data_IF_367947892153
#
_entry.id   IF_367947892153
#
_cell.length_a   1.000
_cell.length_b   1.000
_cell.length_c   1.000
_cell.angle_alpha   90.00
_cell.angle_beta   90.00
_cell.angle_gamma   90.00
#
_symmetry.space_group_name_H-M   'P 1'
#
loop_
_entity.id
_entity.type
_entity.pdbx_description
1 polymer ?
#
# COMPACT_ATOMS: atom_id res chain seq x y z
N UNK A 1 -0.69 -18.29 30.79
CA UNK A 1 0.63 -18.46 30.69
C UNK A 1 0.60 -18.53 29.15
N UNK A 2 1.83 -17.72 28.34
CA UNK A 2 2.32 -18.50 27.03
C UNK A 2 3.49 -19.54 27.55
N UNK A 3 3.66 -21.06 27.24
CA UNK A 3 4.18 -21.66 27.05
C UNK A 3 5.41 -21.35 25.83
N UNK A 4 6.52 -20.87 26.70
CA UNK A 4 7.94 -20.33 25.82
C UNK A 4 8.40 -21.88 25.26
N UNK A 5 8.44 -22.09 23.97
CA UNK A 5 8.94 -23.38 23.70
C UNK A 5 10.44 -22.83 23.26
N UNK A 6 11.56 -23.62 24.26
CA UNK A 6 12.55 -22.94 24.07
C UNK A 6 13.48 -24.62 22.80
N UNK A 7 13.51 -23.87 20.98
CA UNK A 7 13.98 -24.28 20.17
C UNK A 7 15.77 -24.83 20.79
N UNK A 8 15.99 -25.65 20.44
CA UNK A 8 17.19 -26.37 20.83
C UNK A 8 17.77 -27.35 19.49
N UNK A 9 19.28 -26.87 19.30
CA UNK A 9 20.07 -27.45 18.01
C UNK A 9 21.29 -27.92 18.83
N UNK A 10 21.74 -29.22 17.93
CA UNK A 10 22.74 -29.84 17.87
C UNK A 10 23.52 -30.70 16.82
N UNK A 11 24.62 -30.66 16.49
CA UNK A 11 24.86 -30.84 15.50
C UNK A 11 25.72 -32.50 15.97
N UNK A 12 25.31 -33.58 15.36
CA UNK A 12 26.94 -34.48 16.17
C UNK A 12 27.00 -35.40 14.63
N UNK A 13 28.66 -35.59 14.42
CA UNK A 13 29.44 -36.14 14.06
C UNK A 13 30.18 -36.38 13.47
N UNK A 14 31.04 -36.74 12.63
CA UNK A 14 32.78 -37.12 12.97
C UNK A 14 33.62 -36.06 13.79
N UNK A 15 33.28 -34.28 13.54
CA UNK A 15 33.80 -34.17 14.06
C UNK A 15 33.15 -33.15 14.95
N UNK A 16 33.85 -31.51 15.82
CA UNK A 16 32.77 -31.01 16.84
C UNK A 16 32.98 -29.80 15.60
N UNK A 17 31.40 -29.38 14.79
CA UNK A 17 31.58 -28.39 14.44
C UNK A 17 30.79 -27.11 15.62
N UNK A 18 31.27 -25.56 14.61
CA UNK A 18 31.22 -24.69 15.68
C UNK A 18 29.42 -24.08 15.21
N UNK A 19 28.44 -24.00 16.23
CA UNK A 19 26.97 -24.31 15.35
C UNK A 19 27.13 -22.42 16.54
N UNK A 20 26.44 -21.72 15.20
CA UNK A 20 25.60 -20.70 15.70
C UNK A 20 24.43 -20.25 15.60
N UNK A 21 23.65 -19.99 16.26
CA UNK A 21 21.91 -20.12 16.09
C UNK A 21 21.75 -18.64 16.16
N UNK A 22 20.91 -17.64 15.49
CA UNK A 22 20.19 -15.83 15.45
C UNK A 22 18.79 -16.95 15.23
N UNK A 23 18.34 -16.02 16.55
CA UNK A 23 17.02 -16.15 16.26
C UNK A 23 16.32 -15.08 16.07
N UNK A 24 15.21 -15.05 14.87
CA UNK A 24 14.83 -14.13 14.60
C UNK A 24 14.00 -13.23 14.94
N UNK A 25 13.28 -13.64 16.56
CA UNK A 25 11.57 -13.20 16.54
C UNK A 25 10.70 -13.34 16.51
N UNK A 26 10.23 -14.37 14.76
CA UNK A 26 9.46 -13.98 14.52
C UNK A 26 8.60 -15.56 14.58
N UNK A 27 9.40 -16.69 14.99
CA UNK A 27 9.20 -17.42 15.35
C UNK A 27 10.03 -18.34 14.10
N UNK A 28 10.61 -17.99 13.57
CA UNK A 28 12.03 -18.73 12.73
C UNK A 28 13.42 -18.56 13.82
N UNK A 29 14.42 -19.24 13.11
CA UNK A 29 15.96 -19.45 13.45
C UNK A 29 16.90 -20.07 12.75
N UNK A 30 17.95 -18.90 12.17
CA UNK A 30 18.95 -19.18 11.47
C UNK A 30 19.99 -20.16 12.37
N UNK A 31 20.41 -21.43 11.40
CA UNK A 31 21.55 -22.16 12.12
C UNK A 31 22.62 -22.18 11.09
N UNK A 32 23.73 -21.70 11.56
CA UNK A 32 25.39 -22.53 10.84
C UNK A 32 26.01 -22.74 11.40
N UNK A 33 26.71 -24.14 10.76
CA UNK A 33 27.64 -25.12 11.40
C UNK A 33 28.63 -25.07 10.52
N UNK A 34 30.23 -25.55 10.96
CA UNK A 34 31.03 -25.54 9.77
C UNK A 34 31.63 -26.96 10.89
N UNK A 35 31.51 -27.85 9.76
CA UNK A 35 32.27 -29.43 9.72
C UNK A 35 33.51 -28.92 9.75
N UNK A 36 34.35 -29.75 10.35
CA UNK A 36 35.90 -29.79 10.24
C UNK A 36 36.43 -30.98 9.74
N UNK A 37 35.65 -31.86 10.01
CA UNK A 37 35.76 -33.36 8.98
C UNK A 37 34.60 -33.99 8.15
N UNK A 38 35.28 -35.13 7.00
CA UNK A 38 34.49 -35.20 6.13
C UNK A 38 33.52 -36.53 7.02
N UNK A 39 32.52 -36.94 6.32
CA UNK A 39 31.75 -37.85 7.00
C UNK A 39 30.08 -37.69 6.99
N UNK A 40 29.61 -38.28 7.62
CA UNK A 40 28.10 -38.47 7.80
C UNK A 40 27.86 -37.11 8.94
N UNK A 41 26.73 -36.13 9.27
CA UNK A 41 26.57 -35.55 9.91
C UNK A 41 24.94 -35.23 10.44
N UNK A 42 24.65 -35.36 11.81
CA UNK A 42 23.08 -35.34 12.10
C UNK A 42 22.60 -34.14 12.82
N UNK A 43 21.91 -33.41 12.11
CA UNK A 43 21.30 -31.98 12.99
C UNK A 43 20.17 -32.26 13.39
N UNK A 44 20.18 -32.08 14.65
CA UNK A 44 19.06 -32.09 15.52
C UNK A 44 18.62 -30.94 15.99
N UNK A 45 17.20 -30.53 15.77
CA UNK A 45 16.56 -29.75 16.23
C UNK A 45 15.24 -30.15 16.91
N UNK A 46 15.82 -29.20 18.09
CA UNK A 46 15.04 -30.13 19.58
C UNK A 46 13.56 -29.04 19.45
N UNK A 47 12.79 -29.29 20.26
CA UNK A 47 11.61 -28.45 20.79
C UNK A 47 11.49 -29.65 22.38
N UNK A 48 11.71 -28.30 23.29
CA UNK A 48 11.68 -28.98 24.75
C UNK A 48 12.37 -30.46 24.46
N UNK A 49 14.01 -31.03 24.28
CA UNK A 49 14.56 -31.59 24.19
C UNK A 49 14.17 -32.80 23.49
N UNK A 50 13.35 -32.77 22.68
CA UNK A 50 12.80 -33.44 21.73
C UNK A 50 12.87 -33.32 20.46
N UNK A 51 13.36 -34.38 19.23
CA UNK A 51 13.57 -33.66 18.44
C UNK A 51 12.23 -33.25 17.32
N UNK A 52 12.03 -32.62 16.44
CA UNK A 52 10.95 -31.99 15.60
C UNK A 52 10.52 -32.81 14.58
N UNK A 53 9.43 -33.49 14.16
CA UNK A 53 9.62 -33.74 12.71
C UNK A 53 10.09 -33.76 11.72
N UNK A 54 10.78 -34.31 11.02
CA UNK A 54 11.93 -34.60 10.61
C UNK A 54 13.17 -33.93 10.83
N UNK A 55 13.66 -34.43 12.25
CA UNK A 55 14.56 -34.24 12.82
C UNK A 55 15.21 -35.29 13.54
N UNK A 56 16.57 -35.92 13.32
CA UNK A 56 17.58 -35.56 12.52
C UNK A 56 17.66 -35.45 11.41
N UNK A 57 17.87 -34.09 10.81
CA UNK A 57 18.33 -34.04 8.90
C UNK A 57 19.79 -34.94 8.95
N UNK A 58 19.89 -35.64 7.85
CA UNK A 58 21.29 -36.29 7.87
C UNK A 58 21.73 -35.13 6.67
N UNK A 59 23.30 -35.04 6.75
CA UNK A 59 24.07 -34.30 5.92
C UNK A 59 25.13 -35.40 5.46
N UNK A 60 25.94 -35.42 4.07
CA UNK A 60 26.91 -36.47 4.20
C UNK A 60 28.04 -34.84 3.45
N UNK A 61 29.49 -34.82 4.19
CA UNK A 61 30.19 -33.84 4.20
C UNK A 61 31.13 -34.75 3.46
N UNK A 62 31.51 -34.33 1.97
CA UNK A 62 32.65 -34.97 1.44
C UNK A 62 34.03 -34.41 1.37
N UNK A 63 35.23 -34.89 1.59
CA UNK A 63 36.66 -34.54 0.66
C UNK A 63 36.49 -33.52 -0.62
N UNK A 64 36.77 -32.60 -0.45
CA UNK A 64 36.74 -31.40 -1.93
C UNK A 64 37.47 -32.65 -2.67
N UNK A 65 37.11 -33.06 -4.09
CA UNK A 65 38.30 -33.55 -4.68
C UNK A 65 39.36 -33.47 -5.39
N UNK A 66 40.24 -33.67 -5.47
CA UNK A 66 41.84 -33.44 -5.85
C UNK A 66 41.41 -32.36 -7.04
N UNK A 67 41.77 -30.98 -6.61
CA UNK A 67 42.12 -29.91 -7.75
C UNK A 67 40.58 -28.81 -7.81
N UNK A 68 39.22 -29.29 -6.58
CA UNK A 68 38.30 -28.29 -6.58
C UNK A 68 38.22 -27.50 -5.42
N UNK A 69 38.26 -26.20 -5.67
CA UNK A 69 38.22 -25.06 -4.96
C UNK A 69 36.78 -24.83 -4.46
N UNK A 70 36.18 -24.41 -3.89
CA UNK A 70 34.82 -23.90 -3.66
C UNK A 70 34.75 -22.26 -3.76
N UNK A 71 35.71 -21.99 -3.27
CA UNK A 71 36.15 -20.90 -1.86
C UNK A 71 36.53 -19.84 -3.71
N UNK A 72 36.90 -20.04 -4.47
CA UNK A 72 37.56 -19.78 -5.75
C UNK A 72 36.12 -19.20 -7.01
N UNK A 73 34.61 -20.48 -6.34
CA UNK A 73 33.39 -19.60 -7.09
C UNK A 73 33.39 -18.59 -6.72
N UNK A 74 32.82 -17.50 -7.24
CA UNK A 74 31.79 -16.24 -7.53
C UNK A 74 30.51 -16.30 -7.70
N UNK A 75 29.94 -15.35 -6.68
CA UNK A 75 28.28 -14.95 -7.27
C UNK A 75 28.21 -13.81 -7.17
N UNK A 76 27.30 -13.39 -8.38
CA UNK A 76 27.22 -11.51 -8.55
C UNK A 76 26.01 -11.43 -9.43
N UNK A 77 25.80 -10.35 -8.51
CA UNK A 77 24.24 -10.22 -10.10
C UNK A 77 22.86 -9.75 -8.66
N UNK A 78 22.19 -8.79 -9.38
CA UNK A 78 20.98 -8.67 -8.70
C UNK A 78 19.95 -9.99 -7.82
N UNK A 79 19.97 -10.62 -8.61
CA UNK A 79 19.39 -11.95 -8.48
C UNK A 79 20.14 -12.91 -6.84
N UNK A 80 20.72 -12.60 -6.30
CA UNK A 80 20.98 -12.87 -5.10
C UNK A 80 21.01 -11.65 -3.97
N UNK A 81 20.80 -10.49 -4.21
CA UNK A 81 20.51 -9.53 -3.43
C UNK A 81 20.17 -9.73 -2.91
N UNK A 82 19.72 -9.00 -1.31
CA UNK A 82 18.86 -9.16 -0.04
C UNK A 82 17.50 -8.69 -0.45
N UNK A 83 17.53 -7.39 -1.31
CA UNK A 83 16.20 -6.74 -1.46
C UNK A 83 15.90 -6.46 -2.90
N UNK A 84 14.91 -5.91 -3.34
CA UNK A 84 14.69 -5.60 -4.68
C UNK A 84 13.94 -6.73 -5.98
N UNK A 85 13.37 -7.52 -5.62
CA UNK A 85 12.80 -8.74 -5.97
C UNK A 85 11.48 -8.90 -5.69
N UNK A 86 10.33 -8.49 -7.00
CA UNK A 86 9.01 -8.50 -6.84
C UNK A 86 8.58 -9.98 -7.41
N UNK A 87 7.35 -10.08 -6.98
CA UNK A 87 6.99 -11.43 -7.48
C UNK A 87 6.52 -11.29 -9.00
N UNK A 88 6.88 -12.37 -9.31
CA UNK A 88 6.46 -12.56 -11.04
C UNK A 88 7.33 -11.97 -11.53
N UNK A 89 8.46 -11.07 -10.98
CA UNK A 89 9.40 -10.45 -11.99
C UNK A 89 10.78 -11.41 -12.15
N UNK A 90 11.43 -11.38 -13.54
CA UNK A 90 12.66 -11.67 -13.30
C UNK A 90 13.71 -11.82 -12.47
N UNK A 91 14.40 -12.22 -12.41
CA UNK A 91 15.86 -11.74 -11.30
C UNK A 91 17.10 -12.64 -11.74
N UNK A 92 18.43 -11.92 -11.72
CA UNK A 92 19.29 -12.64 -12.77
C UNK A 92 20.20 -12.57 -11.47
N UNK A 93 21.78 -13.81 -12.06
CA UNK A 93 22.69 -13.41 -10.96
C UNK A 93 23.51 -14.61 -12.14
N UNK A 94 24.98 -14.79 -11.75
CA UNK A 94 26.14 -15.30 -12.63
C UNK A 94 26.50 -16.18 -11.58
N UNK A 95 27.57 -17.00 -11.68
CA UNK A 95 28.20 -18.29 -11.35
C UNK A 95 29.26 -18.14 -11.94
N UNK A 96 30.33 -17.77 -11.52
CA UNK A 96 31.83 -17.65 -12.04
C UNK A 96 32.55 -18.98 -10.67
N UNK A 97 32.68 -20.39 -12.06
CA UNK A 97 33.41 -21.55 -11.25
C UNK A 97 34.39 -21.59 -11.90
N UNK A 98 34.69 -20.64 -12.84
CA UNK A 98 36.35 -21.13 -14.34
C UNK A 98 37.85 -21.22 -13.20
N UNK A 99 38.07 -20.51 -11.97
CA UNK A 99 38.87 -20.68 -11.05
C UNK A 99 38.63 -22.36 -9.97
N UNK A 100 38.14 -22.76 -10.03
CA UNK A 100 37.74 -23.63 -8.74
C UNK A 100 37.94 -24.86 -9.42
N UNK A 101 38.79 -25.53 -10.33
CA UNK A 101 38.69 -26.62 -10.99
C UNK A 101 37.32 -27.28 -11.67
N UNK A 102 37.31 -28.55 -11.67
CA UNK A 102 36.65 -29.02 -12.57
C UNK A 102 35.40 -29.96 -12.11
N UNK A 103 34.14 -29.14 -11.48
CA UNK A 103 33.38 -29.74 -11.29
C UNK A 103 31.92 -29.51 -11.53
N UNK A 104 30.50 -30.07 -11.20
CA UNK A 104 29.34 -28.97 -11.37
C UNK A 104 29.21 -28.17 -10.75
N UNK A 105 28.07 -26.90 -10.77
CA UNK A 105 27.53 -26.03 -10.02
C UNK A 105 26.24 -26.57 -10.24
N UNK A 106 25.47 -26.70 -8.54
CA UNK A 106 24.36 -26.92 -8.28
C UNK A 106 23.61 -25.92 -7.77
N UNK A 107 22.35 -25.67 -7.93
CA UNK A 107 21.72 -24.72 -7.24
C UNK A 107 20.44 -25.08 -7.23
N UNK A 108 20.16 -24.94 -5.99
CA UNK A 108 18.67 -25.01 -5.62
C UNK A 108 18.10 -23.67 -4.59
N UNK A 109 17.03 -23.42 -4.90
CA UNK A 109 16.29 -22.55 -3.82
C UNK A 109 14.72 -22.80 -3.26
N UNK A 110 14.18 -22.70 -2.01
CA UNK A 110 13.30 -22.43 -2.00
C UNK A 110 12.71 -21.51 -1.17
N UNK A 111 11.02 -21.52 -1.13
CA UNK A 111 10.48 -20.19 0.15
C UNK A 111 10.69 -20.80 1.38
N UNK A 112 10.19 -19.80 2.37
CA UNK A 112 9.73 -20.26 3.78
C UNK A 112 9.03 -21.44 4.09
N UNK A 113 8.26 -21.65 3.03
CA UNK A 113 7.29 -22.71 3.43
C UNK A 113 7.81 -23.99 2.95
N UNK A 114 8.83 -24.20 2.50
CA UNK A 114 10.28 -25.31 1.73
C UNK A 114 9.45 -25.40 0.52
N UNK A 115 8.37 -24.45 -0.09
CA UNK A 115 8.35 -24.60 -1.85
C UNK A 115 9.40 -24.29 -2.79
N UNK A 116 10.11 -25.29 -3.85
CA UNK A 116 10.89 -25.26 -4.56
C UNK A 116 10.75 -24.21 -5.74
N UNK A 117 11.63 -23.12 -5.69
CA UNK A 117 11.80 -21.96 -6.68
C UNK A 117 12.74 -22.59 -8.13
N UNK A 118 12.29 -22.75 -8.95
CA UNK A 118 12.70 -23.13 -10.39
C UNK A 118 14.14 -21.91 -10.67
N UNK A 119 15.15 -22.26 -11.03
CA UNK A 119 16.20 -21.86 -11.22
C UNK A 119 16.65 -21.83 -12.84
N UNK A 120 16.45 -21.43 -13.56
CA UNK A 120 16.83 -21.31 -14.87
C UNK A 120 18.41 -21.63 -14.86
N UNK A 121 19.26 -22.37 -15.17
CA UNK A 121 20.71 -22.26 -15.00
C UNK A 121 20.95 -22.41 -16.54
N UNK A 122 22.02 -21.48 -17.33
CA UNK A 122 22.57 -21.67 -18.71
C UNK A 122 24.03 -21.17 -18.77
N UNK A 123 24.80 -22.44 -18.98
CA UNK A 123 26.04 -22.02 -19.33
C UNK A 123 26.52 -21.03 -20.42
N UNK A 124 27.40 -20.19 -19.88
CA UNK A 124 27.93 -19.17 -20.69
C UNK A 124 29.11 -19.10 -21.41
N UNK A 125 30.03 -19.57 -20.64
CA UNK A 125 31.46 -19.58 -20.42
C UNK A 125 31.72 -20.99 -19.94
N UNK A 126 33.17 -21.87 -19.95
CA UNK A 126 33.83 -22.46 -18.98
C UNK A 126 33.80 -22.00 -18.12
N UNK A 127 32.82 -23.12 -17.18
CA UNK A 127 32.55 -23.58 -15.43
C UNK A 127 31.43 -21.83 -15.37
N UNK A 128 31.42 -20.95 -16.28
CA UNK A 128 30.39 -19.56 -16.21
C UNK A 128 29.20 -19.73 -16.47
N UNK A 129 28.19 -19.62 -15.52
CA UNK A 129 26.73 -19.61 -15.70
C UNK A 129 25.60 -17.85 -15.20
N UNK A 130 25.17 -18.06 -16.59
CA UNK A 130 23.74 -17.44 -16.45
C UNK A 130 22.76 -18.27 -15.81
N UNK A 131 22.06 -17.40 -14.55
CA UNK A 131 21.02 -17.98 -13.60
C UNK A 131 20.01 -16.87 -13.66
N UNK A 132 18.30 -17.54 -13.64
CA UNK A 132 17.40 -16.75 -13.69
C UNK A 132 16.48 -17.68 -13.01
N UNK A 133 15.51 -16.58 -12.25
CA UNK A 133 14.44 -17.01 -11.72
C UNK A 133 13.11 -16.16 -11.44
N UNK A 134 11.80 -16.56 -11.60
CA UNK A 134 10.67 -15.69 -11.13
C UNK A 134 10.23 -16.42 -9.98
N UNK A 135 10.31 -15.29 -9.14
CA UNK A 135 9.67 -16.02 -7.78
C UNK A 135 8.33 -15.89 -7.81
N UNK A 136 7.19 -16.68 -7.68
CA UNK A 136 5.91 -17.02 -7.34
C UNK A 136 5.06 -16.45 -5.81
N UNK A 137 6.06 -16.29 -5.07
CA UNK A 137 5.35 -15.88 -3.85
C UNK A 137 6.23 -14.63 -2.91
N UNK A 138 5.54 -13.81 -2.81
CA UNK A 138 5.75 -12.91 -1.78
C UNK A 138 6.67 -13.18 -0.45
N UNK A 139 7.89 -13.69 -0.72
CA UNK A 139 8.52 -14.20 0.92
C UNK A 139 9.47 -13.96 1.18
N UNK A 140 9.83 -14.59 2.12
CA UNK A 140 11.69 -15.01 2.22
C UNK A 140 11.51 -16.32 1.78
N UNK A 141 13.65 -16.38 0.76
CA UNK A 141 13.60 -17.55 -0.23
C UNK A 141 15.22 -17.57 0.18
N UNK A 142 15.86 -18.26 0.15
CA UNK A 142 17.12 -19.01 0.02
C UNK A 142 17.77 -19.64 -1.20
N UNK A 143 18.80 -19.03 -1.57
CA UNK A 143 19.23 -19.58 -3.03
C UNK A 143 20.88 -20.07 -2.63
N UNK A 144 20.97 -21.80 -2.23
CA UNK A 144 21.63 -22.27 -2.16
C UNK A 144 22.60 -22.87 -3.52
N UNK A 145 24.25 -21.83 -3.01
CA UNK A 145 24.86 -22.76 -4.63
C UNK A 145 25.80 -23.85 -4.33
N UNK A 146 26.09 -24.74 -4.77
CA UNK A 146 27.05 -25.53 -3.91
C UNK A 146 28.18 -26.12 -5.46
N UNK A 147 29.34 -26.48 -5.42
CA UNK A 147 30.40 -26.54 -6.26
C UNK A 147 31.11 -28.00 -5.17
N UNK A 148 31.45 -28.94 -5.88
CA UNK A 148 31.61 -30.14 -5.75
C UNK A 148 31.21 -30.78 -4.36
N UNK A 149 29.74 -30.49 -4.30
CA UNK A 149 28.17 -31.09 -3.01
C UNK A 149 29.07 -29.90 -1.85
N UNK A 150 30.11 -28.99 -2.01
CA UNK A 150 29.89 -28.08 -0.87
C UNK A 150 29.79 -26.50 -1.29
N UNK A 151 28.90 -25.81 0.01
CA UNK A 151 28.50 -24.24 -0.46
C UNK A 151 29.67 -23.75 -0.62
N UNK A 152 29.23 -22.52 -1.63
CA UNK A 152 30.37 -21.48 -2.38
C UNK A 152 30.08 -20.68 -1.05
N UNK A 153 30.98 -19.72 -1.61
CA UNK A 153 31.19 -17.98 -0.36
C UNK A 153 29.46 -17.50 -0.35
N UNK A 154 28.78 -17.16 0.45
CA UNK A 154 28.31 -16.06 0.70
C UNK A 154 26.12 -17.21 0.77
N UNK A 155 26.88 -18.84 0.39
CA UNK A 155 26.00 -19.31 0.26
C UNK A 155 25.23 -19.25 1.24
N UNK A 156 24.21 -20.43 1.70
CA UNK A 156 22.38 -19.62 1.44
C UNK A 156 23.03 -17.95 0.73
N UNK A 157 22.65 -17.92 -0.04
CA UNK A 157 21.67 -16.36 -0.22
C UNK A 157 20.62 -16.28 0.20
N UNK A 158 19.93 -15.14 1.41
CA UNK A 158 18.65 -14.64 2.07
C UNK A 158 18.51 -13.52 0.98
N UNK A 159 16.85 -13.83 0.39
CA UNK A 159 16.42 -13.38 -0.90
C UNK A 159 14.78 -12.58 0.04
N UNK A 160 14.55 -11.02 -0.04
CA UNK A 160 13.12 -10.49 0.17
C UNK A 160 12.47 -10.90 -1.37
N UNK A 161 11.27 -11.24 -1.17
CA UNK A 161 10.43 -10.42 -2.56
C UNK A 161 9.35 -10.56 -2.25
N UNK A 162 8.91 -8.76 -2.76
CA UNK A 162 7.60 -7.99 -2.57
C UNK A 162 6.50 -8.47 -3.21
N UNK A 163 5.31 -7.80 -2.86
CA UNK A 163 4.35 -8.23 -4.09
C UNK A 163 4.65 -6.97 -4.84
N UNK A 164 3.77 -7.22 -6.07
CA UNK A 164 3.88 -6.21 -7.47
C UNK A 164 3.02 -4.99 -6.97
N UNK A 165 3.68 -3.66 -7.57
CA UNK A 165 3.06 -2.20 -6.95
C UNK A 165 1.99 -2.26 -8.62
N UNK A 166 1.08 -1.81 -8.90
CA UNK A 166 0.35 -1.42 -9.99
C UNK A 166 -0.12 -0.09 -9.62
N UNK A 167 0.26 1.08 -10.25
CA UNK A 167 -0.26 2.26 -10.13
C UNK A 167 -1.34 2.40 -11.12
N UNK A 168 -1.87 1.77 -11.87
CA UNK A 168 -2.69 1.96 -12.83
C UNK A 168 -4.42 1.73 -12.00
N UNK A 169 -4.17 0.66 -10.96
CA UNK A 169 -5.17 0.03 -10.47
C UNK A 169 -5.56 1.23 -9.15
N UNK A 170 -4.90 2.14 -8.90
CA UNK A 170 -5.42 3.37 -7.99
C UNK A 170 -6.34 4.19 -8.25
N UNK A 171 -7.51 4.36 -7.58
CA UNK A 171 -8.69 5.46 -8.20
C UNK A 171 -8.55 6.38 -7.05
N UNK A 172 -9.19 7.67 -7.61
CA UNK A 172 -9.40 8.63 -6.70
C UNK A 172 -11.28 9.09 -7.20
N UNK A 173 -11.91 9.66 -6.23
CA UNK A 173 -13.39 9.73 -5.84
C UNK A 173 -13.09 10.47 -4.65
N UNK A 174 -14.53 11.55 -4.80
CA UNK A 174 -15.20 12.26 -3.63
C UNK A 174 -15.53 13.67 -4.17
N UNK A 175 -16.20 13.93 -2.96
CA UNK A 175 -16.58 15.34 -2.94
C UNK A 175 -15.65 16.90 -3.34
N UNK A 176 -14.50 16.56 -2.99
CA UNK A 176 -13.02 17.58 -3.31
C UNK A 176 -12.61 17.31 -4.96
N UNK A 177 -13.18 16.47 -5.32
CA UNK A 177 -13.18 16.27 -7.25
C UNK A 177 -14.36 17.28 -8.01
N UNK A 178 -15.20 17.14 -7.56
CA UNK A 178 -16.33 17.38 -8.42
C UNK A 178 -16.65 19.14 -8.50
N UNK A 179 -17.63 19.52 -9.37
CA UNK A 179 -17.80 21.24 -9.96
C UNK A 179 -18.21 21.83 -8.75
N UNK A 180 -19.06 21.28 -7.08
CA UNK A 180 -19.32 21.95 -6.15
C UNK A 180 -18.03 22.72 -5.09
N UNK A 181 -17.02 22.18 -5.46
CA UNK A 181 -15.91 22.80 -4.67
C UNK A 181 -16.13 24.54 -4.63
N UNK A 182 -15.95 25.27 -3.17
CA UNK A 182 -15.58 26.34 -3.09
C UNK A 182 -14.34 26.77 -2.57
N UNK A 183 -13.84 28.28 -2.56
CA UNK A 183 -13.16 29.07 -1.91
C UNK A 183 -13.28 28.64 -0.20
N UNK A 184 -12.19 28.60 0.54
CA UNK A 184 -12.67 28.73 1.64
C UNK A 184 -13.32 28.12 2.76
N UNK A 185 -13.64 26.65 1.86
CA UNK A 185 -14.23 25.34 2.37
C UNK A 185 -12.73 24.57 2.10
N UNK A 186 -13.43 23.58 2.93
CA UNK A 186 -12.13 22.29 3.79
C UNK A 186 -12.92 21.38 2.71
N UNK A 187 -12.29 20.89 1.42
CA UNK A 187 -12.59 20.06 0.98
C UNK A 187 -12.03 18.93 0.93
N UNK A 188 -12.57 17.27 0.06
CA UNK A 188 -11.36 16.44 0.53
C UNK A 188 -11.81 15.33 -0.26
N UNK A 189 -10.95 14.39 -0.88
CA UNK A 189 -11.26 13.42 -1.84
C UNK A 189 -10.70 12.00 -1.24
N UNK A 190 -10.40 11.17 -1.48
CA UNK A 190 -10.20 9.60 -1.20
C UNK A 190 -9.13 8.96 -2.81
N UNK A 191 -8.25 8.44 -1.74
CA UNK A 191 -7.19 8.08 -2.89
C UNK A 191 -7.19 6.64 -2.88
N UNK A 192 -8.15 5.43 -3.11
CA UNK A 192 -7.72 4.15 -3.36
C UNK A 192 -6.88 3.15 -4.02
N UNK A 193 -6.10 2.67 -3.17
CA UNK A 193 -5.11 1.85 -3.73
C UNK A 193 -5.00 0.55 -3.23
N UNK A 194 -5.83 -0.01 -2.20
CA UNK A 194 -5.78 -1.04 -1.97
C UNK A 194 -5.49 -2.55 -2.95
N UNK A 195 -5.92 -2.47 -3.81
CA UNK A 195 -5.82 -3.20 -5.39
C UNK A 195 -4.37 -2.86 -5.97
N UNK A 196 -3.62 -1.57 -5.90
CA UNK A 196 -2.12 -1.51 -6.30
C UNK A 196 -1.29 -2.20 -5.63
N UNK A 197 -1.34 -3.03 -4.44
CA UNK A 197 0.15 -3.61 -4.18
C UNK A 197 0.83 -2.50 -3.07
N UNK A 198 1.95 -2.61 -2.46
CA UNK A 198 2.83 -1.85 -1.52
C UNK A 198 3.58 -0.86 -2.60
N UNK A 199 2.61 0.99 -1.98
CA UNK A 199 3.61 1.91 -2.17
C UNK A 199 3.13 3.14 -1.76
N UNK A 200 3.73 3.92 -1.66
CA UNK A 200 3.27 5.72 -1.20
C UNK A 200 2.81 6.50 -1.75
N UNK A 201 1.82 6.81 -1.05
CA UNK A 201 1.04 8.17 -2.09
C UNK A 201 1.42 9.32 -1.93
N UNK A 202 1.57 10.28 -3.00
CA UNK A 202 2.14 11.36 -2.99
C UNK A 202 1.13 12.27 -3.83
N UNK A 203 0.83 13.79 -3.38
CA UNK A 203 -0.06 14.52 -3.69
C UNK A 203 -0.03 15.87 -4.10
N UNK A 204 0.73 16.30 -4.86
CA UNK A 204 1.29 17.99 -5.85
C UNK A 204 -1.02 18.18 -6.25
N UNK A 205 -0.86 19.65 -5.23
CA UNK A 205 -2.25 20.48 -6.03
C UNK A 205 -1.50 21.72 -6.37
N UNK A 206 -1.81 22.52 -7.58
CA UNK A 206 -1.54 23.58 -7.63
C UNK A 206 -2.39 24.20 -8.59
N UNK A 207 -2.58 25.79 -8.45
CA UNK A 207 -3.32 26.57 -9.10
C UNK A 207 -2.84 26.25 -10.82
N UNK A 208 -3.55 26.37 -11.48
CA UNK A 208 -3.27 26.34 -12.83
C UNK A 208 -2.75 27.16 -13.46
N UNK A 209 -2.79 28.69 -13.29
CA UNK A 209 -2.74 30.01 -14.09
C UNK A 209 -1.36 30.33 -13.28
N UNK A 210 -1.31 30.42 -11.94
CA UNK A 210 -0.04 30.69 -11.57
C UNK A 210 1.24 29.60 -10.98
N UNK A 211 1.22 28.15 -11.28
CA UNK A 211 1.77 27.42 -10.48
C UNK A 211 1.65 27.46 -8.83
N UNK A 212 1.36 28.27 -8.23
CA UNK A 212 1.42 28.69 -6.98
C UNK A 212 0.66 27.25 -6.09
N UNK A 213 1.47 26.28 -5.21
CA UNK A 213 1.21 25.13 -4.33
C UNK A 213 0.08 25.71 -3.31
N UNK A 214 -0.82 24.98 -3.36
CA UNK A 214 -2.01 24.35 -2.57
C UNK A 214 -1.59 23.46 -1.64
N UNK A 215 -1.55 24.07 -0.34
CA UNK A 215 -1.34 22.45 0.99
C UNK A 215 -2.18 21.90 1.17
N UNK A 216 -1.69 20.45 1.33
CA UNK A 216 -2.56 19.32 0.89
C UNK A 216 -2.07 18.20 2.22
N UNK A 217 -3.17 18.11 3.25
CA UNK A 217 -2.95 16.93 4.27
C UNK A 217 -4.05 15.32 3.71
N UNK A 218 -2.73 14.49 3.93
CA UNK A 218 -3.35 12.96 3.30
C UNK A 218 -3.27 12.27 4.89
N UNK A 219 -4.14 11.46 5.52
CA UNK A 219 -4.69 10.78 5.84
C UNK A 219 -4.84 9.45 5.86
N UNK A 220 -4.04 8.18 6.17
CA UNK A 220 -3.71 6.79 5.71
C UNK A 220 -5.00 6.44 6.61
N UNK A 221 -6.14 5.80 6.01
CA UNK A 221 -7.31 4.79 6.79
C UNK A 221 -6.54 3.43 7.27
N UNK A 222 -5.27 2.97 6.54
CA UNK A 222 -4.72 1.66 7.16
C UNK A 222 -4.99 0.65 6.55
N UNK A 223 -6.02 0.73 5.30
CA UNK A 223 -6.95 -0.16 4.82
C UNK A 223 -6.33 0.11 3.14
N UNK A 224 -5.27 0.15 2.72
CA UNK A 224 -5.23 0.72 1.76
C UNK A 224 -5.38 2.12 1.08
N UNK A 225 -6.69 2.90 1.75
CA UNK A 225 -6.89 3.83 1.30
C UNK A 225 -6.74 4.92 2.06
N UNK A 226 -6.59 6.31 1.32
CA UNK A 226 -5.80 7.76 1.72
C UNK A 226 -7.16 8.39 1.76
N UNK A 227 -7.18 9.96 2.56
CA UNK A 227 -8.20 10.97 2.77
C UNK A 227 -7.36 12.05 2.38
N UNK A 228 -7.48 12.78 1.43
CA UNK A 228 -7.07 13.82 0.68
C UNK A 228 -7.51 15.28 1.11
N UNK A 229 -7.30 16.32 1.98
CA UNK A 229 -7.58 17.17 2.35
C UNK A 229 -7.37 18.53 2.08
N UNK A 230 -7.83 19.32 1.68
CA UNK A 230 -7.45 20.69 0.73
C UNK A 230 -8.00 21.80 0.86
N UNK A 231 -7.37 23.40 0.67
CA UNK A 231 -8.46 24.31 1.06
C UNK A 231 -7.72 25.40 0.32
N UNK A 232 -8.49 26.24 -0.60
CA UNK A 232 -8.53 27.11 -1.42
C UNK A 232 -8.50 28.43 -1.13
N UNK A 233 -7.86 29.20 -1.42
CA UNK A 233 -8.47 30.55 -1.12
C UNK A 233 -8.75 31.89 -2.29
N UNK A 234 -8.52 31.24 -3.91
CA UNK A 234 -8.71 32.01 -5.17
C UNK A 234 -9.24 31.09 -6.00
N UNK A 235 -10.53 31.46 -6.47
CA UNK A 235 -11.48 30.99 -7.40
C UNK A 235 -10.94 30.52 -9.10
N UNK A 236 -10.59 29.74 -9.84
CA UNK A 236 -9.58 29.50 -10.99
C UNK A 236 -10.21 27.96 -10.93
N UNK A 237 -9.21 27.44 -12.19
CA UNK A 237 -8.86 25.74 -12.39
C UNK A 237 -7.99 25.72 -11.28
N UNK A 238 -7.82 24.59 -10.55
CA UNK A 238 -6.46 23.55 -10.04
C UNK A 238 -6.16 22.48 -11.02
N UNK A 239 -4.82 22.33 -10.77
CA UNK A 239 -4.44 20.70 -11.50
C UNK A 239 -4.03 19.52 -9.89
N UNK A 240 -4.19 18.90 -10.11
CA UNK A 240 -4.17 17.88 -8.77
C UNK A 240 -3.17 16.54 -9.79
N UNK A 241 -1.87 16.19 -9.33
CA UNK A 241 -1.23 15.12 -9.43
C UNK A 241 -1.07 14.16 -8.31
N UNK A 242 -0.91 12.67 -8.65
CA UNK A 242 -1.46 11.91 -7.76
C UNK A 242 -0.14 10.97 -8.21
N UNK A 243 0.83 10.44 -6.94
CA UNK A 243 1.72 9.46 -7.76
C UNK A 243 1.13 8.44 -6.47
N UNK A 244 1.89 6.93 -7.00
CA UNK A 244 2.01 6.13 -6.41
C UNK A 244 3.14 4.99 -6.67
N UNK A 245 4.09 4.73 -5.16
CA UNK A 245 5.32 4.15 -5.68
C UNK A 245 6.12 5.21 -6.80
N UNK A 246 6.18 6.35 -6.78
CA UNK A 246 6.93 6.83 -7.47
C UNK A 246 6.45 7.67 -8.49
N UNK A 247 5.42 6.54 -9.09
CA UNK A 247 4.70 6.75 -10.20
C UNK A 247 3.90 7.33 -10.44
N UNK A 248 3.31 7.98 -11.72
CA UNK A 248 1.85 9.22 -11.56
C UNK A 248 0.90 8.03 -11.78
N UNK A 249 -0.58 7.97 -11.47
CA UNK A 249 -1.33 7.00 -11.89
C UNK A 249 -1.80 7.95 -12.64
N UNK A 250 -3.05 6.93 -13.49
CA UNK A 250 -3.37 7.57 -14.75
C UNK A 250 -4.77 8.88 -14.78
N UNK A 251 -4.56 9.58 -15.53
CA UNK A 251 -5.50 10.71 -15.76
C UNK A 251 -4.70 11.88 -14.55
N UNK A 252 -3.73 12.10 -14.97
CA UNK A 252 -3.12 12.85 -14.27
C UNK A 252 -2.49 13.88 -15.28
N UNK A 253 -2.50 15.18 -15.14
CA UNK A 253 -3.24 16.33 -14.25
C UNK A 253 -5.02 15.64 -13.69
N UNK A 254 -5.10 15.74 -13.17
CA UNK A 254 -6.70 15.67 -12.67
C UNK A 254 -7.12 17.58 -12.36
N UNK A 255 -8.10 18.06 -13.41
CA UNK A 255 -8.88 19.11 -13.15
C UNK A 255 -9.57 19.42 -12.37
N UNK A 256 -9.87 20.44 -11.25
CA UNK A 256 -10.60 21.03 -10.39
C UNK A 256 -11.19 22.49 -10.79
N UNK A 257 -12.19 22.61 -10.90
CA UNK A 257 -12.85 24.49 -11.31
C UNK A 257 -13.31 24.11 -9.59
N UNK A 258 -12.58 25.43 -8.94
CA UNK A 258 -13.10 26.06 -7.91
C UNK A 258 -14.07 27.42 -7.93
N UNK A 259 -15.13 27.36 -7.35
CA UNK A 259 -16.10 28.36 -7.42
C UNK A 259 -15.53 29.23 -6.05
N UNK A 260 -16.19 30.43 -6.56
CA UNK A 260 -15.78 31.65 -5.06
C UNK A 260 -16.69 30.99 -3.99
N UNK A 261 -16.37 31.01 -2.66
CA UNK A 261 -16.96 31.22 -1.67
C UNK A 261 -18.48 31.56 -1.95
N UNK A 262 -20.07 31.14 -0.78
CA UNK A 262 -20.60 32.11 -1.07
C UNK A 262 -21.11 32.22 0.30
N UNK A 263 -21.25 33.41 0.92
CA UNK A 263 -21.18 33.72 2.49
C UNK A 263 -22.86 33.94 2.98
N UNK A 264 -23.33 33.15 3.19
CA UNK A 264 -25.01 33.07 3.99
C UNK A 264 -25.60 33.71 4.97
N UNK A 265 -24.54 34.36 5.51
CA UNK A 265 -24.19 34.85 7.14
C UNK A 265 -25.36 35.68 7.11
N UNK A 266 -25.47 36.59 5.77
CA UNK A 266 -26.00 37.72 5.30
C UNK A 266 -27.98 37.45 5.49
N UNK A 267 -27.93 36.37 4.90
CA UNK A 267 -29.40 35.76 4.43
C UNK A 267 -30.17 35.76 6.02
N UNK A 268 -31.65 37.13 5.76
CA UNK A 268 -32.50 36.69 7.07
C UNK A 268 -33.57 36.17 6.54
N UNK A 269 -33.86 35.59 7.63
CA UNK A 269 -35.46 35.15 8.11
C UNK A 269 -36.36 35.87 8.76
N UNK A 270 -37.39 36.57 8.29
CA UNK A 270 -38.61 37.41 8.83
C UNK A 270 -39.89 36.51 8.58
N UNK A 271 -41.02 37.33 9.90
CA UNK A 271 -42.35 36.83 10.03
C UNK A 271 -42.31 35.42 9.99
N UNK A 272 -41.40 34.34 10.19
CA UNK A 272 -41.18 32.90 10.83
C UNK A 272 -41.75 32.89 12.16
N UNK A 273 -43.10 32.61 12.04
CA UNK A 273 -43.78 32.46 13.46
C UNK A 273 -43.49 31.05 14.43
N UNK A 274 -43.08 31.11 15.45
CA UNK A 274 -43.29 29.83 16.30
C UNK A 274 -44.42 28.84 16.37
N UNK A 275 -45.92 29.95 16.17
CA UNK A 275 -46.79 29.09 16.25
C UNK A 275 -47.49 29.64 15.09
N UNK A 276 -48.46 28.83 14.91
CA UNK A 276 -49.31 28.94 13.37
C UNK A 276 -50.66 28.23 13.50
N UNK A 277 -51.58 28.59 13.14
CA UNK A 277 -53.33 27.72 13.00
C UNK A 277 -52.92 26.47 11.82
N UNK A 278 -53.50 25.32 11.94
CA UNK A 278 -54.09 24.30 11.67
C UNK A 278 -54.98 24.71 10.57
N UNK A 279 -54.52 24.40 9.17
CA UNK A 279 -55.75 24.85 8.05
C UNK A 279 -55.39 25.71 7.35
N UNK A 280 -54.53 26.47 7.96
CA UNK A 280 -53.89 28.15 7.30
C UNK A 280 -52.95 28.46 6.75
N UNK A 281 -52.98 29.03 6.18
CA UNK A 281 -51.78 29.38 4.93
C UNK A 281 -50.98 30.45 6.12
N UNK A 282 -49.89 30.36 6.17
CA UNK A 282 -48.95 31.02 7.22
C UNK A 282 -47.56 31.84 6.26
N UNK A 283 -47.16 32.22 6.09
CA UNK A 283 -46.31 32.83 5.52
C UNK A 283 -44.48 33.33 6.10
N UNK A 284 -43.71 33.64 5.08
CA UNK A 284 -42.39 33.71 5.98
C UNK A 284 -41.75 34.73 4.67
N UNK A 285 -40.92 35.36 5.21
CA UNK A 285 -39.67 35.84 4.14
C UNK A 285 -38.12 35.60 4.27
N UNK A 286 -37.97 34.93 3.23
CA UNK A 286 -36.15 34.68 3.24
C UNK A 286 -35.53 36.78 2.67
N UNK A 287 -35.07 37.06 3.35
CA UNK A 287 -33.91 38.10 2.47
C UNK A 287 -32.83 37.71 2.10
N UNK A 288 -32.35 37.64 1.11
CA UNK A 288 -30.86 37.54 0.34
C UNK A 288 -30.64 38.74 -0.48
N UNK A 289 -31.20 39.87 0.11
CA UNK A 289 -30.56 41.11 -0.64
C UNK A 289 -28.95 41.67 -0.52
N UNK A 290 -28.63 40.79 0.88
CA UNK A 290 -27.27 41.21 0.89
C UNK A 290 -26.34 40.09 0.15
N UNK A 291 -26.77 39.29 -0.08
CA UNK A 291 -26.27 38.37 -1.04
C UNK A 291 -26.41 38.29 -2.85
N UNK A 292 -27.54 39.01 -3.05
CA UNK A 292 -27.55 39.62 -4.34
C UNK A 292 -26.94 40.37 -5.10
N UNK A 293 -26.37 41.20 -4.10
CA UNK A 293 -24.92 42.23 -4.35
C UNK A 293 -23.74 41.23 -4.92
N UNK A 294 -23.38 40.29 -4.19
CA UNK A 294 -21.99 39.33 -4.51
C UNK A 294 -22.33 38.11 -5.35
N UNK A 295 -23.88 37.44 -5.64
CA UNK A 295 -23.93 36.90 -6.41
C UNK A 295 -25.26 36.77 -7.73
N UNK A 296 -25.08 36.50 -9.01
CA UNK A 296 -26.01 37.57 -9.70
C UNK A 296 -27.32 36.32 -9.95
N UNK A 297 -27.41 35.07 -9.24
CA UNK A 297 -28.26 34.59 -9.23
C UNK A 297 -28.74 33.37 -7.91
N UNK A 298 -29.39 34.14 -7.07
CA UNK A 298 -29.32 32.96 -6.23
C UNK A 298 -30.34 32.83 -5.89
N UNK A 299 -31.15 31.49 -5.73
CA UNK A 299 -32.01 30.49 -5.80
C UNK A 299 -32.55 30.32 -4.26
N UNK A 300 -33.55 30.72 -3.86
CA UNK A 300 -33.95 29.70 -2.88
C UNK A 300 -35.48 28.46 -2.82
N UNK A 301 -34.97 27.65 -2.49
CA UNK A 301 -36.07 26.73 -2.85
C UNK A 301 -35.79 26.12 -0.86
N UNK A 302 -37.97 25.66 -0.63
CA UNK A 302 -38.16 25.47 0.65
C UNK A 302 -38.54 24.29 0.76
N UNK A 303 -38.43 23.33 1.62
CA UNK A 303 -39.18 22.37 2.15
C UNK A 303 -39.45 22.29 3.55
N UNK A 304 -40.57 21.75 3.59
CA UNK A 304 -41.11 21.93 4.90
C UNK A 304 -41.74 20.51 5.19
N UNK A 305 -41.25 19.54 6.42
CA UNK A 305 -41.62 18.22 6.61
C UNK A 305 -42.50 18.28 7.91
N UNK A 306 -43.53 18.01 7.55
CA UNK A 306 -45.32 17.74 8.12
C UNK A 306 -44.82 16.84 9.73
N UNK A 307 -45.33 16.70 10.45
CA UNK A 307 -45.53 15.87 11.82
C UNK A 307 -45.48 14.36 11.26
N UNK A 308 -45.84 13.73 10.22
CA UNK A 308 -46.69 12.98 10.00
C UNK A 308 -45.45 12.60 8.96
N UNK A 309 -44.44 13.32 8.60
CA UNK A 309 -42.87 13.03 7.77
C UNK A 309 -43.21 13.41 6.40
N UNK A 310 -44.78 13.29 6.33
CA UNK A 310 -44.44 14.09 4.50
C UNK A 310 -44.01 15.82 4.21
N UNK A 311 -43.93 15.60 3.29
CA UNK A 311 -43.62 16.64 2.64
C UNK A 311 -44.82 18.19 2.76
N UNK A 312 -45.27 19.01 3.72
CA UNK A 312 -45.49 20.18 3.76
C UNK A 312 -46.14 20.91 2.66
N UNK A 313 -47.01 21.52 1.39
CA UNK A 313 -47.06 21.89 0.42
C UNK A 313 -46.71 22.98 1.00
N UNK A 314 -45.55 23.73 0.36
CA UNK A 314 -44.98 25.18 0.27
C UNK A 314 -44.90 25.46 -1.24
N UNK A 315 -45.14 27.01 -1.65
CA UNK A 315 -45.03 28.26 -2.82
C UNK A 315 -43.91 28.87 -2.72
N UNK A 316 -42.49 28.92 -2.93
CA UNK A 316 -42.11 30.54 -3.32
C UNK A 316 -41.88 31.08 -4.04
N UNK A 317 -42.26 32.61 -3.95
CA UNK A 317 -42.42 33.11 -4.81
C UNK A 317 -41.21 34.58 -4.62
N UNK A 318 -40.81 34.55 -5.66
CA UNK A 318 -39.43 35.68 -5.43
C UNK A 318 -40.12 36.55 -6.15
N UNK A 319 -39.94 37.70 -5.44
CA UNK A 319 -40.18 38.71 -5.39
C UNK A 319 -40.23 40.19 -6.37
N UNK A 320 -38.84 39.76 -7.22
CA UNK A 320 -37.46 40.11 -8.04
C UNK A 320 -36.49 41.48 -7.38
N UNK A 321 -36.60 42.09 -5.82
CA UNK A 321 -36.29 42.63 -5.45
C UNK A 321 -34.96 42.63 -4.18
N UNK A 322 -34.77 41.09 -4.38
CA UNK A 322 -33.39 40.05 -3.63
C UNK A 322 -34.30 39.22 -2.29
N UNK A 323 -35.69 39.55 -2.32
CA UNK A 323 -36.45 38.45 -1.03
C UNK A 323 -37.42 37.32 -1.68
N UNK A 324 -37.49 36.55 -1.20
CA UNK A 324 -38.00 35.64 -1.11
C UNK A 324 -39.28 35.31 -0.30
N UNK A 325 -40.64 35.17 -0.34
CA UNK A 325 -41.93 35.06 0.03
C UNK A 325 -42.41 33.64 -0.02
N UNK A 326 -41.91 32.55 1.05
CA UNK A 326 -42.55 31.47 1.47
C UNK A 326 -43.88 31.23 1.77
N UNK A 327 -44.47 30.69 1.22
CA UNK A 327 -45.68 30.20 1.23
C UNK A 327 -46.11 28.81 2.24
N UNK A 328 -46.73 28.60 3.15
CA UNK A 328 -47.33 27.13 3.25
C UNK A 328 -48.53 26.83 4.06
N UNK A 329 -48.64 25.46 4.15
CA UNK A 329 -49.72 25.02 4.45
C UNK A 329 -49.78 24.16 5.61
N UNK A 330 -50.09 23.87 6.55
CA UNK A 330 -50.12 22.94 7.88
C UNK A 330 -51.67 22.53 8.05
N UNK A 331 -51.31 21.38 8.18
CA UNK A 331 -52.58 20.19 7.97
C UNK A 331 -52.74 19.39 8.91
N UNK A 332 -51.81 18.70 9.81
CA UNK A 332 -51.28 17.80 11.32
C UNK A 332 -51.15 18.96 12.27
N UNK A 333 -51.71 18.44 13.11
CA UNK A 333 -50.73 19.61 14.36
C UNK A 333 -49.65 18.68 14.94
N UNK A 334 -48.69 19.75 15.31
CA UNK A 334 -47.33 19.01 15.74
C UNK A 334 -46.12 20.17 15.23
N UNK A 335 -44.85 19.78 15.28
CA UNK A 335 -43.90 20.29 14.95
C UNK A 335 -43.61 19.83 13.09
N UNK A 336 -43.21 21.20 12.57
CA UNK A 336 -42.73 21.42 11.06
C UNK A 336 -41.91 21.54 10.92
#
# INVERSE_FOLDING_TARGET
MRKFYILGFSVDGPSKAELTCHDNGDGSAEICYIPKACGEYAIHVLTNDVNISGSPYMVEIGESHLGCIPELVKCSGAGISEYGHVCGQRSTFTVDASRAGDSAVKIFAMDSDGMEMNIQQKTIANNVYSCSFVPESCKRHWIMVTFDDQSVPGSPFKIHVSEQTNPNLVRMYGPGLEESVRTKDRNHFFVDCADAGPGKVEVCMKNHADGSPVDVQISDCGNGSYTVYYKVNKPGQYDIYVRFAGSPIPGMPYKVQVKPHVDLSSVVIRGLEERVFINSISEFTVDTTALTKTISNAEVSCAIRSPDGNMARCHVKNEKDGTYRIFYSTIVEGSY
#
